data_IF_450046885609
#
_entry.id   IF_450046885609
#
_cell.length_a   1.000
_cell.length_b   1.000
_cell.length_c   1.000
_cell.angle_alpha   90.00
_cell.angle_beta   90.00
_cell.angle_gamma   90.00
#
_symmetry.space_group_name_H-M   'P 1'
#
loop_
_entity.id
_entity.type
_entity.pdbx_description
1 polymer ?
#
# COMPACT_ATOMS: atom_id res chain seq x y z
N UNK A 1 -27.26 37.07 -19.90
CA UNK A 1 -27.60 36.24 -18.46
C UNK A 1 -27.13 35.06 -18.43
N UNK A 2 -25.73 34.82 -17.55
CA UNK A 2 -25.11 33.59 -17.50
C UNK A 2 -25.87 33.21 -15.73
N UNK A 3 -26.41 32.26 -16.15
CA UNK A 3 -26.95 31.72 -14.84
C UNK A 3 -25.88 30.45 -14.28
N UNK A 4 -25.45 31.09 -13.15
CA UNK A 4 -24.52 30.71 -12.10
C UNK A 4 -24.87 29.52 -11.36
N UNK A 5 -24.97 28.44 -12.41
CA UNK A 5 -25.33 27.19 -11.17
C UNK A 5 -24.77 27.03 -9.73
N UNK A 6 -25.51 27.31 -8.68
CA UNK A 6 -24.99 27.22 -7.41
C UNK A 6 -24.59 26.28 -7.00
N UNK A 7 -23.18 25.39 -6.62
CA UNK A 7 -22.88 24.44 -6.23
C UNK A 7 -22.85 24.23 -4.97
N UNK A 8 -24.01 24.60 -4.28
CA UNK A 8 -23.66 24.00 -2.78
C UNK A 8 -24.12 22.95 -2.37
N UNK A 9 -24.64 22.05 -2.86
CA UNK A 9 -24.58 20.79 -2.52
C UNK A 9 -24.01 20.51 -0.81
N UNK A 10 -24.68 20.68 0.18
CA UNK A 10 -24.23 20.32 1.63
C UNK A 10 -23.99 18.69 1.20
N UNK A 11 -22.70 18.34 1.38
CA UNK A 11 -22.39 16.98 1.71
C UNK A 11 -22.56 16.77 3.04
N UNK A 12 -24.45 15.95 2.84
CA UNK A 12 -24.69 15.23 4.47
C UNK A 12 -23.76 14.12 4.47
N UNK A 13 -23.59 13.98 5.72
CA UNK A 13 -22.69 13.00 6.24
C UNK A 13 -23.88 12.13 6.70
N UNK A 14 -23.84 11.06 5.66
CA UNK A 14 -24.78 10.05 6.02
C UNK A 14 -24.59 9.54 7.52
N UNK A 15 -25.65 10.20 8.43
CA UNK A 15 -25.14 9.54 9.84
C UNK A 15 -25.44 7.85 9.54
N UNK A 16 -24.84 7.08 10.02
CA UNK A 16 -24.96 5.35 10.30
C UNK A 16 -24.70 4.34 8.93
N UNK A 17 -23.81 4.93 8.08
CA UNK A 17 -23.08 4.50 6.90
C UNK A 17 -21.94 3.84 7.55
N UNK A 18 -22.46 1.99 7.23
CA UNK A 18 -20.50 1.64 7.67
C UNK A 18 -20.36 0.94 6.35
N UNK A 19 -19.19 0.99 6.38
CA UNK A 19 -18.81 0.36 4.41
C UNK A 19 -17.60 -0.53 5.07
N UNK A 20 -17.55 -1.53 4.56
CA UNK A 20 -16.32 -2.98 5.20
C UNK A 20 -15.61 -2.84 3.35
N UNK A 21 -14.76 -2.57 3.56
CA UNK A 21 -13.73 -3.46 2.59
C UNK A 21 -12.61 -3.82 2.85
N UNK A 22 -12.64 -5.48 1.92
CA UNK A 22 -11.47 -6.67 2.49
C UNK A 22 -10.34 -5.96 1.78
N UNK A 23 -9.32 -6.23 2.70
CA UNK A 23 -7.94 -6.03 2.04
C UNK A 23 -7.09 -7.43 1.88
N UNK A 24 -6.20 -7.27 1.48
CA UNK A 24 -4.83 -8.29 1.38
C UNK A 24 -3.78 -7.92 1.71
N UNK A 25 -3.37 -8.97 2.78
CA UNK A 25 -1.62 -8.41 3.12
C UNK A 25 -0.89 -9.17 3.47
N UNK A 26 0.77 -9.14 2.49
CA UNK A 26 1.44 -10.06 3.08
C UNK A 26 2.42 -9.72 2.07
N UNK A 27 3.51 -11.51 2.12
CA UNK A 27 4.86 -10.89 1.29
C UNK A 27 4.73 -11.75 0.08
N UNK A 28 4.98 -11.49 -1.16
CA UNK A 28 6.08 -12.59 -1.96
C UNK A 28 7.74 -12.72 -1.50
N UNK A 29 8.40 -13.76 -1.48
CA UNK A 29 9.72 -14.04 -1.60
C UNK A 29 10.44 -15.00 -2.51
N UNK A 30 12.09 -14.76 -3.23
CA UNK A 30 12.10 -15.62 -4.32
C UNK A 30 13.65 -15.51 -3.97
N UNK A 31 14.33 -16.74 -3.69
CA UNK A 31 15.91 -16.38 -3.48
C UNK A 31 16.41 -16.26 -4.76
N UNK A 32 17.58 -15.35 -4.76
CA UNK A 32 18.15 -15.13 -5.68
C UNK A 32 19.25 -15.85 -6.05
N UNK A 33 19.45 -17.19 -6.07
CA UNK A 33 20.17 -18.38 -6.28
C UNK A 33 21.64 -17.36 -6.34
N UNK A 34 22.26 -18.11 -7.62
CA UNK A 34 24.02 -17.77 -7.71
C UNK A 34 24.03 -16.35 -7.46
N UNK A 35 22.93 -15.27 -7.90
CA UNK A 35 23.20 -13.91 -7.44
C UNK A 35 23.29 -13.35 -6.04
N UNK A 36 23.29 -14.30 -5.58
CA UNK A 36 22.89 -14.08 -3.32
C UNK A 36 23.74 -13.62 -2.81
N UNK A 37 23.83 -12.46 -2.15
CA UNK A 37 25.25 -12.52 -1.21
C UNK A 37 24.84 -12.09 0.37
N UNK A 38 25.69 -12.70 0.97
CA UNK A 38 25.53 -12.63 2.40
C UNK A 38 24.42 -12.13 3.00
N UNK A 39 23.93 -10.64 2.87
CA UNK A 39 23.42 -10.06 3.00
C UNK A 39 22.40 -9.76 2.42
N UNK A 40 22.09 -10.15 1.25
CA UNK A 40 20.80 -10.34 -0.02
C UNK A 40 20.62 -11.77 -0.68
N UNK A 41 20.10 -12.07 0.39
CA UNK A 41 19.59 -13.78 -0.14
C UNK A 41 18.28 -14.34 -1.24
N UNK A 42 17.31 -13.17 -0.46
CA UNK A 42 16.11 -13.24 -0.87
C UNK A 42 15.57 -11.68 -1.17
N UNK A 43 15.13 -11.83 -2.85
CA UNK A 43 14.51 -10.47 -3.17
C UNK A 43 13.09 -10.79 -2.81
N UNK A 44 12.13 -9.82 -1.75
CA UNK A 44 10.86 -9.65 -1.32
C UNK A 44 10.15 -8.45 -1.60
N UNK A 45 8.81 -8.84 -2.09
CA UNK A 45 7.95 -7.73 -2.15
C UNK A 45 6.70 -7.94 -0.93
N UNK A 46 6.52 -6.82 -0.41
CA UNK A 46 5.31 -6.44 0.47
C UNK A 46 4.19 -5.55 0.06
N UNK A 47 3.02 -5.87 0.06
CA UNK A 47 2.00 -5.55 -0.57
C UNK A 47 0.64 -5.42 0.70
N UNK A 48 0.04 -4.59 -0.22
CA UNK A 48 -1.19 -4.19 0.23
C UNK A 48 -2.43 -4.12 -0.82
N UNK A 49 -3.23 -5.17 -0.63
CA UNK A 49 -3.96 -4.69 -2.04
C UNK A 49 -5.37 -4.83 -2.00
N UNK A 50 -6.56 -4.63 -3.04
CA UNK A 50 -7.89 -5.33 -2.75
C UNK A 50 -8.36 -6.81 -2.73
N UNK A 51 -9.05 -7.43 -1.90
CA UNK A 51 -9.25 -8.39 -2.08
C UNK A 51 -9.83 -9.36 -3.98
N UNK A 52 -10.40 -8.11 -4.44
CA UNK A 52 -10.70 -8.87 -5.91
C UNK A 52 -9.70 -8.18 -6.75
N UNK A 53 -8.95 -7.76 -6.13
CA UNK A 53 -8.30 -6.71 -7.05
C UNK A 53 -8.48 -5.34 -7.43
N UNK A 54 -9.47 -4.90 -6.70
CA UNK A 54 -9.79 -3.49 -6.71
C UNK A 54 -9.39 -2.44 -6.25
N UNK A 55 -9.96 -1.07 -6.69
CA UNK A 55 -8.91 0.05 -6.72
C UNK A 55 -9.06 0.35 -4.88
N UNK A 56 -7.84 0.30 -4.50
CA UNK A 56 -8.19 0.60 -2.66
C UNK A 56 -7.73 2.24 -2.88
N UNK A 57 -7.06 3.30 -4.29
CA UNK A 57 -6.73 4.24 -4.01
C UNK A 57 -8.23 5.08 -3.47
N UNK A 58 -9.55 4.76 -3.77
CA UNK A 58 -10.40 5.64 -3.96
C UNK A 58 -10.56 5.44 -2.25
N UNK A 59 -10.48 4.71 -1.39
CA UNK A 59 -10.64 4.68 0.47
C UNK A 59 -8.95 4.92 0.75
N UNK A 60 -8.14 4.74 0.60
CA UNK A 60 -6.70 4.40 1.01
C UNK A 60 -6.06 5.63 0.59
N UNK A 61 -5.48 6.77 0.93
CA UNK A 61 -5.11 8.10 0.93
C UNK A 61 -3.21 7.61 0.95
N UNK A 62 -2.78 6.44 1.62
CA UNK A 62 -1.15 5.99 1.53
C UNK A 62 -1.30 4.71 2.36
N UNK A 63 -0.27 4.24 1.65
CA UNK A 63 0.17 2.79 2.96
C UNK A 63 1.86 3.36 3.65
N UNK A 64 1.98 3.05 4.89
CA UNK A 64 3.47 3.34 5.45
C UNK A 64 3.89 1.45 5.57
N UNK A 65 5.17 1.32 5.14
CA UNK A 65 5.90 0.03 5.20
C UNK A 65 6.77 0.69 6.63
N UNK A 66 6.60 0.10 7.61
CA UNK A 66 8.01 -0.21 8.17
C UNK A 66 8.70 -1.17 8.60
N UNK A 67 9.89 -0.81 8.01
CA UNK A 67 10.84 -2.26 8.06
C UNK A 67 11.93 -1.92 8.94
N UNK A 68 12.84 -3.08 9.39
CA UNK A 68 13.48 -2.93 10.29
C UNK A 68 14.58 -2.07 10.32
N UNK A 69 15.16 -1.75 11.34
CA UNK A 69 16.06 -0.46 11.58
C UNK A 69 17.19 -0.97 10.70
N UNK A 70 17.88 -1.87 10.39
CA UNK A 70 18.75 -1.83 9.37
C UNK A 70 18.22 -1.86 7.68
N UNK A 71 17.07 -0.92 7.28
CA UNK A 71 17.38 -1.07 6.37
C UNK A 71 17.27 0.51 6.28
N UNK A 72 17.95 1.12 5.03
CA UNK A 72 17.89 2.93 4.92
C UNK A 72 16.60 3.64 4.63
N UNK A 73 16.52 4.16 5.91
CA UNK A 73 14.79 5.15 5.23
C UNK A 73 13.51 4.08 5.47
N UNK A 74 13.83 3.21 6.73
CA UNK A 74 13.09 1.92 7.15
C UNK A 74 11.60 2.56 7.24
N UNK A 75 11.39 3.08 7.66
CA UNK A 75 9.58 3.66 6.91
C UNK A 75 9.39 4.19 5.67
N UNK A 76 8.86 3.74 4.44
CA UNK A 76 8.77 3.75 3.38
C UNK A 76 7.45 4.21 3.42
N UNK A 77 6.84 4.99 2.20
CA UNK A 77 5.49 5.47 2.20
C UNK A 77 4.86 5.56 0.91
N UNK A 78 4.34 4.92 0.61
CA UNK A 78 3.64 4.92 -1.01
C UNK A 78 2.07 5.11 -0.71
N UNK A 79 1.68 6.58 -1.74
CA UNK A 79 1.18 7.13 -1.77
C UNK A 79 0.39 7.24 -3.17
N UNK A 80 0.11 5.98 -3.74
CA UNK A 80 -0.59 5.41 -5.29
C UNK A 80 -0.32 3.97 -5.08
N UNK A 81 -1.67 3.77 -5.59
CA UNK A 81 -1.53 2.01 -6.06
C UNK A 81 -0.39 1.35 -6.58
N UNK A 82 0.01 0.24 -7.65
CA UNK A 82 -0.15 -0.86 -6.40
C UNK A 82 0.78 0.06 -4.94
N UNK A 83 -0.06 -0.53 -4.04
CA UNK A 83 0.23 -0.32 -2.43
C UNK A 83 1.44 -1.32 -2.27
N UNK A 84 2.71 -1.41 -3.28
CA UNK A 84 3.87 -2.55 -3.28
C UNK A 84 5.40 -1.85 -2.62
N UNK A 85 6.04 -2.96 -1.87
CA UNK A 85 7.52 -2.37 -1.91
C UNK A 85 8.56 -3.80 -1.91
N UNK A 86 9.21 -3.15 -2.99
CA UNK A 86 10.22 -4.53 -3.56
C UNK A 86 11.28 -4.13 -3.06
N UNK A 87 12.23 -5.35 -1.69
CA UNK A 87 13.82 -5.05 -1.38
C UNK A 87 14.69 -6.60 -1.20
N UNK A 88 15.85 -6.35 -1.23
CA UNK A 88 16.33 -7.78 -0.81
C UNK A 88 16.64 -7.82 0.43
N UNK A 89 17.06 -8.69 1.18
CA UNK A 89 17.38 -9.44 2.54
C UNK A 89 17.68 -10.45 2.49
N UNK A 90 18.14 -10.69 3.72
CA UNK A 90 18.62 -12.33 4.38
C UNK A 90 17.44 -12.62 5.74
N UNK A 91 17.23 -12.02 6.21
CA UNK A 91 16.36 -12.41 7.80
C UNK A 91 14.98 -11.92 6.99
N UNK A 92 13.94 -12.54 8.18
CA UNK A 92 12.70 -12.12 8.38
C UNK A 92 12.50 -11.32 9.41
N UNK A 93 11.55 -10.58 9.65
CA UNK A 93 11.09 -9.46 10.40
C UNK A 93 9.23 -8.47 10.22
#
# INVERSE_FOLDING_TARGET
MVKSSDDSEKKKKLKELEVGVPIVYGNVAFWLGKKASEFQSHKWTIYVRGATNEDLGVVVKRVFFQLHSSFNNPTRVVDTPPFELSESGWGEF
#
